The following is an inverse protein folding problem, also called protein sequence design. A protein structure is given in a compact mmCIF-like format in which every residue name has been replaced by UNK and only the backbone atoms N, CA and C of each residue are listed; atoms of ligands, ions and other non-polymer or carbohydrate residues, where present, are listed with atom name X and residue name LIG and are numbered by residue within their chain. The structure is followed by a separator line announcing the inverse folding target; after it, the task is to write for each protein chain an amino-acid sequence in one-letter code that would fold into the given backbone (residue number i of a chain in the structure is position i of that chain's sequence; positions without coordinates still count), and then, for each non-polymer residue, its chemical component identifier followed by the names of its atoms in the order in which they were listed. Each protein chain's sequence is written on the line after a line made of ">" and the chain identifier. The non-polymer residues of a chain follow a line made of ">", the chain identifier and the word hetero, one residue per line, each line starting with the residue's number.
data_IF_903761871032
#
_entry.id   IF_903761871032
#
_cell.length_a   1.000
_cell.length_b   1.000
_cell.length_c   1.000
_cell.angle_alpha   90.00
_cell.angle_beta   90.00
_cell.angle_gamma   90.00
#
_symmetry.space_group_name_H-M   'P 1'
#
loop_
_entity.id
_entity.type
_entity.pdbx_description
1 polymer ?
#
# COMPACT_ATOMS: atom_id res chain seq x y z
N UNK A 1 29.80 14.95 -8.66
CA UNK A 1 28.70 15.29 -7.78
C UNK A 1 27.73 15.26 -8.26
N UNK A 2 27.24 13.54 -8.12
CA UNK A 2 25.68 13.22 -8.79
C UNK A 2 25.18 12.12 -8.50
N UNK A 3 25.40 11.87 -6.73
CA UNK A 3 24.70 10.46 -6.28
C UNK A 3 23.87 10.68 -5.47
N UNK A 4 23.59 11.77 -4.92
CA UNK A 4 23.01 11.95 -4.18
C UNK A 4 21.04 12.56 -4.22
N UNK A 5 20.86 13.53 -5.74
CA UNK A 5 19.60 13.28 -6.11
C UNK A 5 18.71 12.35 -6.26
N UNK A 6 19.19 11.13 -6.75
CA UNK A 6 18.28 10.10 -6.84
C UNK A 6 17.88 9.25 -5.39
N UNK A 7 19.09 9.21 -4.78
CA UNK A 7 18.68 8.84 -3.07
C UNK A 7 17.68 9.27 -2.41
N UNK A 8 17.77 10.96 -2.76
CA UNK A 8 16.76 11.90 -1.90
C UNK A 8 15.43 11.37 -2.27
N UNK A 9 15.02 11.53 -3.64
CA UNK A 9 14.09 10.91 -4.64
C UNK A 9 13.40 9.43 -4.16
N UNK A 10 14.30 8.34 -3.88
CA UNK A 10 13.84 7.03 -3.59
C UNK A 10 13.03 7.52 -2.42
N UNK A 11 13.95 7.54 -1.06
CA UNK A 11 13.78 8.23 0.38
C UNK A 11 12.49 8.86 0.34
N UNK A 12 11.73 9.51 -0.43
CA UNK A 12 10.75 10.18 -0.56
C UNK A 12 9.63 8.97 -1.36
N UNK A 13 9.67 8.29 -1.94
CA UNK A 13 8.66 7.66 -2.56
C UNK A 13 8.75 6.45 -1.66
N UNK A 14 9.59 6.05 -0.68
CA UNK A 14 9.36 4.87 0.52
C UNK A 14 8.41 5.07 1.52
N UNK A 15 8.98 6.54 1.94
CA UNK A 15 8.14 7.23 2.74
C UNK A 15 6.48 7.69 2.14
N UNK A 16 6.16 7.75 1.19
CA UNK A 16 4.99 7.80 0.77
C UNK A 16 4.30 6.40 0.85
N UNK A 17 4.68 5.53 0.11
CA UNK A 17 3.97 4.21 0.40
C UNK A 17 3.68 3.76 1.75
N UNK A 18 4.71 4.06 2.70
CA UNK A 18 4.12 4.27 4.02
C UNK A 18 3.25 5.00 4.54
N UNK A 19 2.85 6.25 4.56
CA UNK A 19 1.52 6.76 4.35
C UNK A 19 0.60 6.40 3.70
N UNK A 20 0.20 5.89 2.42
CA UNK A 20 -0.35 5.57 1.81
C UNK A 20 -1.20 3.77 2.73
N UNK A 21 -0.08 3.00 2.79
CA UNK A 21 -0.63 1.60 3.46
C UNK A 21 -1.11 2.33 5.21
N UNK A 22 -0.04 3.07 5.82
CA UNK A 22 -1.09 3.39 7.14
C UNK A 22 -2.90 4.00 6.61
N UNK A 23 -2.80 4.71 5.48
CA UNK A 23 -4.03 5.34 5.27
C UNK A 23 -4.99 4.09 4.82
N UNK A 24 -4.40 3.32 4.52
CA UNK A 24 -5.25 2.25 3.84
C UNK A 24 -5.66 1.21 5.04
N UNK A 25 -5.00 0.94 5.71
CA UNK A 25 -4.85 0.20 7.40
C UNK A 25 -6.15 0.93 7.90
N UNK A 26 -6.66 1.86 8.23
CA UNK A 26 -7.29 3.06 8.95
C UNK A 26 -8.57 2.62 8.07
N UNK A 27 -9.22 2.80 6.79
CA UNK A 27 -9.74 2.29 5.61
C UNK A 27 -10.71 1.07 6.02
N UNK A 28 -9.78 0.05 6.07
CA UNK A 28 -9.78 -1.25 6.54
C UNK A 28 -10.53 -1.46 7.27
N UNK A 29 -9.89 -1.12 8.77
CA UNK A 29 -10.55 -1.10 10.19
C UNK A 29 -12.05 -0.47 10.39
N UNK A 30 -11.90 1.19 9.19
CA UNK A 30 -13.23 1.66 9.23
C UNK A 30 -14.30 0.55 9.08
N UNK A 31 -14.02 -0.09 7.45
CA UNK A 31 -14.45 -0.49 6.79
C UNK A 31 -15.31 -2.03 7.51
N UNK A 32 -14.56 -2.63 8.25
CA UNK A 32 -14.67 -3.83 9.17
C UNK A 32 -15.41 -3.39 10.38
N UNK A 33 -15.34 -2.63 10.68
CA UNK A 33 -16.12 -2.13 11.49
C UNK A 33 -17.96 -1.66 11.19
N UNK A 34 -17.75 -1.48 10.50
CA UNK A 34 -18.98 -1.04 9.80
C UNK A 34 -20.11 -2.55 8.96
N UNK A 35 -19.16 -3.05 8.15
CA UNK A 35 -19.49 -4.64 8.29
C UNK A 35 -20.30 -5.30 9.48
N UNK A 36 -19.60 -4.98 10.79
CA UNK A 36 -19.75 -5.79 11.59
C UNK A 36 -20.74 -5.23 12.96
N UNK A 37 -21.06 -3.83 12.53
CA UNK A 37 -21.79 -2.73 13.65
C UNK A 37 -23.44 -2.95 13.28
N UNK A 38 -24.20 -3.83 12.04
CA UNK A 38 -25.50 -3.48 11.62
C UNK A 38 -26.37 -4.72 11.81
N UNK A 39 -27.19 -4.04 12.36
CA UNK A 39 -28.37 -4.95 12.56
C UNK A 39 -29.45 -5.55 11.89
N UNK A 40 -29.48 -6.90 11.50
CA UNK A 40 -29.95 -7.14 9.69
C UNK A 40 -31.14 -7.58 9.81
N UNK A 41 -32.01 -6.79 10.52
CA UNK A 41 -33.75 -6.95 10.32
C UNK A 41 -34.40 -5.88 9.47
N UNK A 42 -33.54 -5.34 8.39
CA UNK A 42 -34.33 -4.16 8.01
C UNK A 42 -33.17 -4.56 6.40
N UNK A 43 -33.93 -4.40 5.30
CA UNK A 43 -33.50 -4.50 3.74
C UNK A 43 -32.38 -3.33 3.08
N UNK A 44 -32.75 -2.37 4.30
CA UNK A 44 -31.87 -0.92 3.56
C UNK A 44 -30.32 -1.36 4.46
N UNK A 45 -30.69 -1.47 5.51
CA UNK A 45 -29.24 -1.79 6.55
C UNK A 45 -28.55 -2.88 5.63
N UNK A 46 -28.82 -3.81 5.51
CA UNK A 46 -28.41 -4.87 4.39
C UNK A 46 -27.86 -4.69 3.27
N UNK A 47 -28.74 -3.45 2.26
CA UNK A 47 -28.36 -3.24 1.33
C UNK A 47 -26.64 -2.10 1.48
N UNK A 48 -26.98 -1.14 2.66
CA UNK A 48 -26.11 -0.29 3.39
C UNK A 48 -24.18 -1.10 3.80
N UNK A 49 -24.75 -2.48 4.14
CA UNK A 49 -23.55 -3.55 4.78
C UNK A 49 -23.07 -4.05 3.67
N UNK A 50 -23.45 -4.40 2.45
CA UNK A 50 -23.13 -5.42 1.16
C UNK A 50 -22.13 -4.28 0.44
N UNK A 51 -22.28 -2.52 0.48
CA UNK A 51 -21.19 -1.19 0.59
C UNK A 51 -20.19 -1.49 0.78
N UNK A 52 -20.39 -1.89 2.32
CA UNK A 52 -19.15 -1.75 2.99
C UNK A 52 -18.64 -3.38 2.98
N UNK A 53 -18.91 -4.10 2.47
CA UNK A 53 -18.12 -5.32 2.23
C UNK A 53 -17.55 -5.03 0.76
N UNK A 54 -18.10 -4.63 -0.20
CA UNK A 54 -17.66 -4.16 -1.56
C UNK A 54 -16.44 -3.41 -1.14
N UNK A 55 -16.70 -1.97 -0.19
CA UNK A 55 -15.34 -0.96 0.11
C UNK A 55 -14.43 -1.97 0.89
N UNK A 56 -14.57 -2.60 1.60
CA UNK A 56 -13.82 -3.56 2.39
C UNK A 56 -12.80 -4.22 1.40
N UNK A 57 -13.32 -5.12 0.53
CA UNK A 57 -13.02 -6.02 -0.46
C UNK A 57 -11.76 -5.32 -1.42
N UNK A 58 -12.34 -3.91 -1.74
CA UNK A 58 -11.73 -3.02 -2.93
C UNK A 58 -10.52 -2.57 -1.66
N UNK A 59 -10.40 -1.95 -0.41
CA UNK A 59 -9.28 -1.33 0.09
C UNK A 59 -8.14 -2.69 0.35
N UNK A 60 -8.55 -3.50 1.21
CA UNK A 60 -7.69 -4.42 1.26
C UNK A 60 -6.90 -5.06 -0.39
N UNK A 61 -7.41 -5.00 -1.21
CA UNK A 61 -6.53 -5.27 -2.65
C UNK A 61 -5.75 -4.29 -2.94
N UNK A 62 -6.07 -3.18 -2.75
CA UNK A 62 -5.45 -2.10 -3.20
C UNK A 62 -4.14 -1.95 -2.35
N UNK A 63 -4.38 -2.07 -0.77
CA UNK A 63 -3.43 -2.11 0.24
C UNK A 63 -2.49 -3.19 -0.80
N UNK A 64 -2.97 -4.69 -0.69
CA UNK A 64 -1.64 -5.31 -1.02
C UNK A 64 -0.96 -4.95 -2.19
N UNK A 65 -1.83 -4.06 -3.85
CA UNK A 65 -1.11 -3.53 -4.10
C UNK A 65 0.25 -2.73 -4.00
N UNK A 66 -0.20 -1.91 -3.04
CA UNK A 66 0.65 -1.11 -2.76
C UNK A 66 1.86 -1.39 -2.22
N UNK A 67 1.50 -2.34 -1.40
CA UNK A 67 2.49 -3.25 -0.71
C UNK A 67 3.80 -3.89 -1.46
N UNK A 68 2.91 -4.71 -2.72
CA UNK A 68 3.98 -5.32 -3.79
C UNK A 68 4.70 -4.22 -4.85
N UNK A 69 3.99 -3.09 -4.81
CA UNK A 69 5.09 -1.90 -5.28
C UNK A 69 6.28 -1.64 -4.47
N UNK A 70 5.73 -1.36 -3.52
CA UNK A 70 6.72 -1.22 -2.21
C UNK A 70 7.63 -1.97 -2.77
N UNK A 71 7.33 -3.40 -2.45
CA UNK A 71 8.60 -4.33 -2.51
C UNK A 71 9.22 -4.95 -3.87
N UNK A 72 8.44 -4.14 -4.73
CA UNK A 72 9.11 -4.39 -6.62
C UNK A 72 10.06 -3.09 -6.20
N UNK A 73 9.84 -2.18 -5.68
CA UNK A 73 11.17 -0.95 -5.79
C UNK A 73 12.63 -1.00 -4.88
N UNK A 74 12.23 -1.71 -3.78
CA UNK A 74 13.38 -2.24 -2.65
C UNK A 74 13.88 -3.66 -3.29
N UNK A 75 13.35 -4.47 -4.13
CA UNK A 75 13.79 -5.23 -5.28
C UNK A 75 15.19 -4.96 -5.87
N UNK A 76 14.30 -3.37 -6.81
CA UNK A 76 14.51 -2.64 -7.89
C UNK A 76 16.15 -2.48 -7.24
N UNK A 77 16.19 -1.82 -5.99
CA UNK A 77 16.92 -1.23 -5.51
C UNK A 77 18.37 -1.69 -5.22
N UNK A 78 17.88 -3.07 -4.31
CA UNK A 78 18.91 -3.99 -4.01
C UNK A 78 19.52 -5.06 -5.40
N UNK A 79 19.18 -4.65 -6.44
CA UNK A 79 19.85 -5.25 -7.92
C UNK A 79 20.65 -4.10 -7.87
N UNK A 80 20.33 -2.83 -8.47
CA UNK A 80 20.80 -1.73 -8.79
C UNK A 80 22.23 -1.37 -7.51
N UNK A 81 21.95 -2.25 -6.65
CA UNK A 81 23.13 -2.01 -4.99
C UNK A 81 24.10 -3.12 -5.51
N UNK A 82 24.00 -4.54 -6.66
CA UNK A 82 24.35 -5.70 -6.64
C UNK A 82 25.33 -5.58 -8.03
N UNK A 83 24.50 -4.72 -8.86
CA UNK A 83 25.34 -4.48 -10.08
C UNK A 83 26.16 -3.48 -9.97
N UNK A 84 26.04 -2.36 -9.27
CA UNK A 84 27.15 -1.71 -9.25
C UNK A 84 28.26 -2.11 -8.59
N UNK A 85 28.20 -2.99 -7.85
CA UNK A 85 29.35 -4.14 -6.82
C UNK A 85 30.05 -4.70 -7.90
N UNK A 86 29.21 -5.35 -8.81
CA UNK A 86 29.74 -5.81 -9.80
C UNK A 86 30.38 -5.55 -11.02
N UNK A 87 30.23 -3.82 -11.39
CA UNK A 87 31.16 -3.41 -12.72
C UNK A 87 32.48 -2.92 -11.74
N UNK A 88 33.34 -3.62 -11.94
CA UNK A 88 34.81 -2.55 -11.47
C UNK A 88 34.75 -2.10 -12.23
N UNK A 89 35.31 -0.45 -12.21
CA UNK A 89 35.72 0.38 -13.15
C UNK A 89 36.98 -0.48 -13.97
N UNK A 90 36.91 -0.10 -15.19
CA UNK A 90 38.08 -0.46 -15.99
C UNK A 90 39.24 0.92 -15.65
#
# INVERSE_FOLDING_TARGET
>A
MSTNASADTRESDTADYDVMLETLDTAIEEAKRKVESGRVYDAENEKVRIKWIRALAYAVNVRRQVTNDRTLEELAERIEQLESQQQPNP
#
